data_IF_156688075509
#
_entry.id   IF_156688075509
#
_cell.length_a   1.000
_cell.length_b   1.000
_cell.length_c   1.000
_cell.angle_alpha   90.00
_cell.angle_beta   90.00
_cell.angle_gamma   90.00
#
_symmetry.space_group_name_H-M   'P 1'
#
loop_
_entity.id
_entity.type
_entity.pdbx_description
1 polymer ?
#
# COMPACT_ATOMS: atom_id res chain seq x y z
N UNK A 1 1.89 -16.18 -17.97
CA UNK A 1 3.47 -15.51 -17.62
C UNK A 1 3.94 -14.65 -19.10
N UNK A 2 4.03 -13.21 -17.77
CA UNK A 2 4.11 -11.65 -17.80
C UNK A 2 5.83 -11.82 -18.43
N UNK A 3 5.99 -11.68 -19.49
CA UNK A 3 7.28 -11.82 -19.86
C UNK A 3 8.08 -10.08 -19.01
N UNK A 4 9.36 -10.17 -18.56
CA UNK A 4 9.73 -8.85 -17.66
C UNK A 4 10.19 -8.10 -18.79
N UNK A 5 9.32 -6.51 -18.37
CA UNK A 5 10.03 -5.61 -19.31
C UNK A 5 10.96 -5.30 -19.06
N UNK A 6 12.02 -4.99 -20.30
CA UNK A 6 13.25 -5.00 -20.38
C UNK A 6 13.19 -2.97 -20.25
N UNK A 7 13.77 -3.25 -19.17
CA UNK A 7 14.67 -1.88 -18.40
C UNK A 7 15.58 -1.62 -19.97
N UNK A 8 15.45 -0.37 -20.42
CA UNK A 8 16.55 0.05 -21.19
C UNK A 8 17.61 1.28 -20.76
N UNK A 9 16.70 2.06 -20.04
CA UNK A 9 17.70 3.20 -19.38
C UNK A 9 17.47 3.29 -17.73
N UNK A 10 17.59 2.60 -17.10
CA UNK A 10 17.31 2.13 -15.27
C UNK A 10 18.11 1.23 -14.99
N UNK A 11 18.50 0.36 -16.36
CA UNK A 11 19.57 -1.10 -15.68
C UNK A 11 21.19 -0.70 -15.32
N UNK A 12 21.38 1.09 -15.50
CA UNK A 12 22.49 0.78 -14.74
C UNK A 12 22.14 0.96 -13.19
N UNK A 13 21.41 1.05 -12.53
CA UNK A 13 21.30 1.32 -11.55
C UNK A 13 21.83 -0.21 -10.26
N UNK A 14 21.51 -1.55 -11.47
CA UNK A 14 21.24 -2.64 -11.31
C UNK A 14 23.23 -2.98 -10.13
N UNK A 15 24.27 -2.03 -11.17
CA UNK A 15 25.26 -2.08 -10.80
C UNK A 15 25.85 -1.79 -9.58
N UNK A 16 25.14 -0.73 -9.03
CA UNK A 16 25.10 -0.16 -7.48
C UNK A 16 24.68 -0.60 -6.25
N UNK A 17 23.66 -1.49 -6.87
CA UNK A 17 23.26 -2.29 -5.75
C UNK A 17 24.52 -3.89 -5.22
N UNK A 18 24.26 -4.09 -4.00
CA UNK A 18 25.00 -5.43 -3.28
C UNK A 18 24.20 -6.53 -4.30
N UNK A 19 25.43 -7.64 -4.71
CA UNK A 19 25.57 -8.93 -5.25
C UNK A 19 24.41 -9.30 -4.61
N UNK A 20 24.12 -9.35 -3.39
CA UNK A 20 23.07 -10.51 -2.58
C UNK A 20 21.35 -10.09 -2.84
N UNK A 21 21.31 -9.19 -3.84
CA UNK A 21 19.74 -8.92 -4.00
C UNK A 21 19.13 -9.89 -5.02
N UNK A 22 17.86 -10.07 -4.78
CA UNK A 22 16.91 -10.98 -5.53
C UNK A 22 15.92 -9.93 -5.94
N UNK A 23 16.39 -11.10 -7.36
CA UNK A 23 15.45 -9.23 -8.29
C UNK A 23 13.64 -10.57 -8.56
N UNK A 24 12.93 -9.49 -8.83
CA UNK A 24 11.60 -10.32 -9.22
C UNK A 24 10.73 -9.22 -9.74
N UNK A 25 10.01 -9.60 -11.19
CA UNK A 25 9.29 -8.69 -11.68
C UNK A 25 8.07 -8.79 -10.78
N UNK A 26 7.49 -7.15 -10.98
CA UNK A 26 6.37 -6.72 -10.26
C UNK A 26 6.01 -4.84 -10.63
N UNK A 27 4.74 -5.27 -10.83
CA UNK A 27 3.97 -3.64 -11.24
C UNK A 27 4.18 -3.42 -12.54
N UNK A 28 4.94 -4.17 -13.53
CA UNK A 28 5.44 -3.88 -14.97
C UNK A 28 6.94 -2.72 -14.43
N UNK A 29 7.56 -3.43 -13.67
CA UNK A 29 8.87 -3.64 -13.59
C UNK A 29 9.98 -4.63 -13.14
N UNK A 30 10.86 -4.55 -12.06
CA UNK A 30 11.77 -4.76 -11.64
C UNK A 30 11.57 -4.26 -10.30
N UNK A 31 11.35 -5.28 -9.00
CA UNK A 31 11.72 -4.83 -7.41
C UNK A 31 13.00 -5.64 -6.93
N UNK A 32 13.76 -5.26 -6.60
CA UNK A 32 14.78 -5.62 -5.91
C UNK A 32 14.62 -6.33 -4.11
N UNK A 33 15.06 -7.21 -4.30
CA UNK A 33 14.61 -7.17 -2.24
C UNK A 33 16.45 -7.90 -1.60
N UNK A 34 16.52 -7.32 -0.35
CA UNK A 34 17.35 -6.99 0.31
C UNK A 34 17.07 -7.97 1.59
N UNK A 35 18.00 -9.19 2.51
CA UNK A 35 17.52 -8.98 3.32
C UNK A 35 16.34 -9.76 3.55
N UNK A 36 14.87 -10.15 2.89
CA UNK A 36 13.55 -10.48 2.75
C UNK A 36 12.65 -9.05 2.37
N UNK A 37 13.39 -7.94 2.14
CA UNK A 37 12.58 -6.63 2.34
C UNK A 37 12.85 -6.20 0.33
N UNK A 38 11.97 -5.62 0.49
CA UNK A 38 11.31 -5.23 -0.80
C UNK A 38 12.50 -3.49 -0.69
N UNK A 39 13.57 -3.36 -1.13
CA UNK A 39 14.08 -2.21 -0.71
C UNK A 39 13.79 -1.01 -2.21
N UNK A 40 13.73 -1.35 -3.13
CA UNK A 40 13.78 -0.64 -4.71
C UNK A 40 12.42 -1.64 -5.46
N UNK A 41 11.86 -0.78 -6.37
CA UNK A 41 10.99 -0.82 -7.09
C UNK A 41 11.86 -0.27 -8.66
N UNK A 42 12.00 -0.48 -9.78
CA UNK A 42 12.49 -0.03 -11.26
C UNK A 42 11.42 -0.01 -11.94
N UNK A 43 10.73 0.88 -12.54
CA UNK A 43 9.51 1.09 -13.38
C UNK A 43 9.88 2.31 -14.20
N UNK A 44 9.98 1.37 -15.37
CA UNK A 44 10.60 2.61 -17.00
C UNK A 44 8.76 2.02 -18.01
N UNK A 45 7.74 2.64 -17.52
CA UNK A 45 6.88 3.13 -18.13
C UNK A 45 6.31 4.75 -18.49
N UNK A 46 6.34 4.32 -19.87
CA UNK A 46 5.88 6.32 -20.44
C UNK A 46 4.95 6.75 -20.62
N UNK A 47 3.43 5.82 -20.46
CA UNK A 47 2.60 6.05 -20.66
C UNK A 47 1.56 6.63 -19.74
N UNK A 48 1.85 7.20 -18.50
CA UNK A 48 0.77 7.48 -17.55
C UNK A 48 0.95 8.85 -16.55
N UNK A 49 0.74 10.13 -16.89
CA UNK A 49 1.03 10.66 -16.11
C UNK A 49 -0.67 10.99 -15.17
N UNK A 50 -1.42 10.01 -15.64
CA UNK A 50 -2.90 10.74 -14.61
C UNK A 50 -3.01 9.41 -13.92
N UNK A 51 -3.05 9.72 -12.93
CA UNK A 51 -3.41 8.63 -11.71
C UNK A 51 -5.10 9.10 -11.20
N UNK A 52 -5.84 8.18 -11.06
CA UNK A 52 -7.23 8.62 -10.58
C UNK A 52 -7.90 9.65 -10.94
N UNK A 53 -7.88 10.55 -11.66
CA UNK A 53 -8.39 11.91 -12.31
C UNK A 53 -7.42 13.04 -11.76
N UNK A 54 -6.18 12.68 -10.84
CA UNK A 54 -5.23 13.62 -11.44
C UNK A 54 -4.50 13.72 -11.86
N UNK A 55 -4.18 14.89 -12.12
CA UNK A 55 -2.80 14.57 -13.58
C UNK A 55 -1.63 15.17 -12.98
N UNK A 56 -0.18 14.69 -13.27
CA UNK A 56 1.04 15.01 -12.42
C UNK A 56 1.73 15.62 -13.91
N UNK A 57 2.85 16.49 -13.15
CA UNK A 57 3.79 16.73 -13.75
C UNK A 57 4.91 15.94 -14.45
N UNK A 58 4.88 14.44 -14.25
CA UNK A 58 6.15 14.11 -14.50
C UNK A 58 5.21 12.41 -14.59
N UNK A 59 5.54 11.87 -15.30
CA UNK A 59 5.28 10.08 -15.20
C UNK A 59 5.51 9.59 -14.49
N UNK A 60 4.48 9.08 -13.91
CA UNK A 60 3.80 8.34 -12.72
C UNK A 60 5.01 7.13 -12.60
N UNK A 61 5.16 6.53 -13.79
CA UNK A 61 5.66 5.01 -13.64
C UNK A 61 7.13 5.39 -14.47
N UNK A 62 7.91 5.94 -14.33
CA UNK A 62 9.33 6.28 -14.65
C UNK A 62 10.07 7.02 -13.93
N UNK A 63 10.76 5.28 -13.20
CA UNK A 63 11.75 6.15 -12.37
C UNK A 63 11.77 5.09 -11.02
N UNK A 64 12.55 5.53 -9.86
CA UNK A 64 12.97 4.53 -8.68
C UNK A 64 11.78 4.75 -7.68
N UNK A 65 10.99 3.53 -7.62
CA UNK A 65 10.01 3.17 -6.36
C UNK A 65 11.07 2.80 -4.84
N UNK A 66 10.94 3.55 -3.86
CA UNK A 66 11.54 2.84 -2.44
C UNK A 66 10.42 2.79 -1.76
N UNK A 67 10.02 1.41 -1.06
CA UNK A 67 9.21 0.99 -0.14
C UNK A 67 9.89 0.97 1.31
N UNK A 68 9.05 2.26 1.54
CA UNK A 68 9.17 2.86 3.08
C UNK A 68 8.01 2.27 4.31
N UNK A 69 8.22 1.53 5.26
CA UNK A 69 7.05 1.95 6.86
C UNK A 69 7.08 3.10 7.00
N UNK A 70 5.72 3.44 6.79
CA UNK A 70 5.20 5.14 6.87
C UNK A 70 5.51 5.61 8.54
N UNK A 71 6.01 4.55 9.59
CA UNK A 71 6.68 5.52 10.48
C UNK A 71 8.15 5.83 10.22
N UNK A 72 9.05 5.36 9.46
CA UNK A 72 9.58 5.67 9.21
C UNK A 72 9.84 6.93 8.04
N UNK A 73 8.97 7.12 7.24
CA UNK A 73 8.91 7.63 5.89
C UNK A 73 9.47 9.18 6.57
N UNK A 74 8.97 10.01 7.90
CA UNK A 74 9.65 11.11 8.57
C UNK A 74 10.97 11.48 8.60
N UNK A 75 11.86 10.49 8.97
CA UNK A 75 13.27 10.57 9.05
C UNK A 75 14.31 10.30 7.29
N UNK A 76 13.16 9.73 6.37
CA UNK A 76 13.84 9.33 5.23
C UNK A 76 13.87 10.92 4.12
N UNK A 77 12.36 11.44 4.52
CA UNK A 77 11.70 12.80 4.33
C UNK A 77 13.25 13.88 4.97
N UNK A 78 13.36 13.57 5.94
CA UNK A 78 14.60 14.77 6.62
C UNK A 78 15.85 14.21 5.91
N UNK A 79 16.50 13.46 5.77
CA UNK A 79 17.82 12.59 5.00
C UNK A 79 17.32 13.09 3.48
N UNK A 80 16.44 12.49 2.84
CA UNK A 80 16.41 13.06 1.61
C UNK A 80 15.19 13.84 0.87
N UNK A 81 15.27 15.27 0.87
CA UNK A 81 14.34 15.62 0.99
C UNK A 81 13.52 15.74 -0.89
N UNK A 82 14.42 15.58 -1.82
CA UNK A 82 14.07 15.00 -2.85
C UNK A 82 12.60 13.93 -3.70
N UNK A 83 12.60 13.32 -2.38
CA UNK A 83 11.73 11.97 -2.71
C UNK A 83 10.31 12.85 -2.32
N UNK A 84 9.69 12.09 -2.80
CA UNK A 84 8.00 12.25 -3.39
C UNK A 84 7.36 10.73 -2.71
N UNK A 85 6.02 11.32 -2.39
CA UNK A 85 5.27 10.43 -2.18
C UNK A 85 4.35 9.91 -3.35
N UNK A 86 4.56 8.11 -4.09
CA UNK A 86 3.65 7.79 -4.96
C UNK A 86 2.36 7.79 -4.92
N UNK A 87 1.68 8.27 -6.24
CA UNK A 87 0.14 8.21 -6.42
C UNK A 87 -0.40 7.07 -5.87
N UNK A 88 0.18 5.73 -6.30
CA UNK A 88 -0.37 4.36 -5.99
C UNK A 88 -0.54 4.10 -4.97
N UNK A 89 0.53 4.96 -4.18
CA UNK A 89 0.60 3.97 -2.56
C UNK A 89 1.43 5.11 -1.87
N UNK A 90 0.66 5.28 -0.88
CA UNK A 90 1.58 6.24 0.34
C UNK A 90 2.80 5.96 0.88
N UNK A 91 2.67 4.83 1.19
CA UNK A 91 4.33 3.70 1.61
C UNK A 91 5.23 3.62 0.99
N UNK A 92 5.22 4.13 -0.55
CA UNK A 92 6.00 4.03 -1.65
C UNK A 92 6.51 5.44 -1.96
N UNK A 93 8.43 5.80 -1.41
CA UNK A 93 8.85 7.08 -1.70
C UNK A 93 9.10 6.89 -3.71
N UNK A 94 9.53 8.00 -3.87
CA UNK A 94 8.96 7.82 -5.87
C UNK A 94 10.33 9.02 -5.98
N UNK A 95 10.99 8.83 -7.07
CA UNK A 95 12.20 9.96 -7.70
C UNK A 95 11.76 9.63 -9.17
N UNK A 96 11.56 10.25 -9.48
CA UNK A 96 11.27 10.89 -11.57
C UNK A 96 12.11 10.45 -11.86
N UNK A 97 12.86 9.49 -13.18
CA UNK A 97 13.61 9.58 -13.96
C UNK A 97 14.21 10.84 -14.65
N UNK A 98 13.08 11.78 -14.94
CA UNK A 98 13.15 13.28 -15.57
C UNK A 98 14.17 13.96 -14.56
N UNK A 99 14.33 14.02 -13.25
CA UNK A 99 14.70 14.83 -11.99
C UNK A 99 16.24 15.24 -12.61
N UNK A 100 16.74 16.54 -12.73
CA UNK A 100 17.99 17.16 -13.02
C UNK A 100 19.05 16.22 -12.63
N UNK A 101 18.96 15.87 -11.06
CA UNK A 101 20.11 15.23 -10.27
C UNK A 101 19.61 13.51 -10.14
N UNK A 102 18.88 13.24 -11.32
CA UNK A 102 18.59 11.98 -10.93
C UNK A 102 19.90 10.76 -10.20
N UNK A 103 20.85 10.94 -11.32
CA UNK A 103 22.00 9.94 -11.05
C UNK A 103 22.49 10.10 -9.75
N UNK A 104 22.99 11.75 -9.53
CA UNK A 104 23.68 11.37 -8.10
C UNK A 104 22.62 11.35 -6.73
N UNK A 105 21.47 11.53 -7.00
CA UNK A 105 20.20 11.26 -5.70
C UNK A 105 20.02 9.92 -6.16
N UNK A 106 20.04 9.30 -6.63
CA UNK A 106 19.77 7.23 -6.98
C UNK A 106 21.23 6.96 -5.99
N UNK A 107 22.38 7.21 -6.63
CA UNK A 107 23.31 7.17 -5.96
C UNK A 107 23.73 7.15 -4.18
N UNK A 108 23.14 8.30 -3.73
CA UNK A 108 23.34 8.47 -2.76
C UNK A 108 22.03 7.49 -1.28
N UNK A 109 21.03 7.58 -2.14
CA UNK A 109 19.95 6.35 -1.47
C UNK A 109 20.58 5.05 -1.13
N UNK A 110 21.20 4.80 -2.82
CA UNK A 110 21.61 3.18 -2.95
C UNK A 110 22.88 3.06 -1.97
N UNK A 111 23.58 3.64 -2.02
CA UNK A 111 25.00 3.80 -0.99
C UNK A 111 24.43 3.15 0.76
N UNK A 112 22.99 3.97 1.20
CA UNK A 112 22.47 4.14 2.34
C UNK A 112 21.78 2.69 2.45
N UNK A 113 21.55 2.13 1.34
CA UNK A 113 20.97 0.88 0.96
C UNK A 113 21.67 -0.17 0.78
N UNK A 114 22.96 -0.21 0.40
CA UNK A 114 24.23 -0.87 0.21
C UNK A 114 24.63 -0.75 1.84
N UNK A 115 24.64 -0.24 2.96
CA UNK A 115 25.16 -0.38 4.06
C UNK A 115 23.71 -1.12 5.40
N UNK A 116 23.18 -1.62 4.73
CA UNK A 116 21.51 -2.09 5.29
C UNK A 116 21.03 -1.40 6.24
N UNK A 117 21.18 0.07 6.04
CA UNK A 117 20.15 1.00 6.95
C UNK A 117 18.70 0.53 6.92
N UNK A 118 17.96 0.72 7.95
CA UNK A 118 16.89 -0.20 8.60
C UNK A 118 15.75 0.84 8.33
N UNK A 119 15.81 2.09 7.74
CA UNK A 119 14.95 2.96 7.22
C UNK A 119 14.70 2.64 5.74
N UNK A 120 15.30 1.77 5.13
CA UNK A 120 14.57 1.26 4.04
C UNK A 120 14.17 -0.35 3.48
N UNK A 121 13.37 -0.33 3.25
CA UNK A 121 12.73 -1.81 2.37
C UNK A 121 11.34 -1.99 3.37
N UNK A 122 10.70 -2.80 2.75
CA UNK A 122 9.11 -3.21 3.82
C UNK A 122 9.39 -4.42 3.75
N UNK A 123 9.03 -5.29 5.09
CA UNK A 123 9.16 -6.45 5.08
C UNK A 123 8.04 -7.67 3.86
N UNK A 124 7.94 -8.35 3.14
CA UNK A 124 7.41 -8.84 2.38
C UNK A 124 7.54 -10.49 3.23
N UNK A 125 6.31 -10.70 4.04
CA UNK A 125 6.10 -11.84 4.49
C UNK A 125 5.84 -12.73 2.77
N UNK A 126 6.78 -13.32 2.01
CA UNK A 126 6.56 -14.45 1.19
C UNK A 126 5.95 -15.19 1.86
N UNK A 127 4.29 -15.67 1.43
CA UNK A 127 3.72 -16.20 1.85
C UNK A 127 4.03 -17.32 1.19
N UNK A 128 4.03 -18.97 2.39
CA UNK A 128 4.92 -19.75 2.56
C UNK A 128 3.24 -20.38 1.84
N UNK A 129 3.84 -20.97 0.65
CA UNK A 129 2.66 -21.49 0.02
C UNK A 129 1.97 -22.75 0.74
N UNK A 130 1.11 -22.40 0.99
CA UNK A 130 0.00 -22.97 1.81
C UNK A 130 -0.12 -24.58 0.94
N UNK A 131 0.46 -25.16 1.47
CA UNK A 131 0.17 -26.53 1.28
C UNK A 131 -1.15 -26.87 0.88
N UNK A 132 -1.74 -26.86 -0.19
CA UNK A 132 -3.50 -27.43 -0.03
C UNK A 132 -3.47 -28.47 0.50
N UNK A 133 -4.12 -28.53 1.50
CA UNK A 133 -4.86 -29.83 2.05
C UNK A 133 -5.42 -30.30 1.05
N UNK A 134 -5.41 -31.72 0.80
CA UNK A 134 -6.23 -32.20 0.10
C UNK A 134 -7.63 -32.19 -0.13
N UNK A 135 -8.76 -31.64 -0.42
CA UNK A 135 -9.65 -32.07 -0.18
C UNK A 135 -10.00 -33.32 -0.25
N UNK A 136 -10.15 -34.32 -0.03
CA UNK A 136 -10.35 -35.66 0.21
C UNK A 136 -12.18 -35.52 0.57
N UNK A 137 -12.90 -35.61 -0.60
CA UNK A 137 -14.04 -36.01 -0.88
C UNK A 137 -14.26 -37.25 0.12
N UNK A 138 -15.25 -36.82 1.12
CA UNK A 138 -15.44 -37.90 2.20
C UNK A 138 -17.43 -38.13 1.37
N UNK A 139 -17.07 -38.74 0.71
CA UNK A 139 -18.33 -39.32 0.70
C UNK A 139 -19.34 -39.95 1.77
N UNK A 140 -20.38 -39.05 2.57
CA UNK A 140 -20.91 -39.95 3.28
C UNK A 140 -22.16 -39.99 2.61
N UNK A 141 -22.62 -41.40 2.75
CA UNK A 141 -23.47 -42.29 2.01
C UNK A 141 -24.42 -42.37 3.25
N UNK A 142 -25.48 -41.71 2.69
CA UNK A 142 -26.96 -41.35 3.63
C UNK A 142 -27.64 -42.80 3.63
N UNK A 143 -27.29 -44.02 4.49
CA UNK A 143 -28.40 -45.13 4.39
C UNK A 143 -29.59 -44.77 5.12
N UNK A 144 -30.83 -44.91 4.23
CA UNK A 144 -31.80 -44.42 4.49
C UNK A 144 -32.89 -45.56 4.90
N UNK A 145 -32.07 -46.67 5.68
CA UNK A 145 -33.07 -48.06 6.00
C UNK A 145 -32.97 -48.23 7.29
N UNK A 146 -33.78 -47.26 8.34
CA UNK A 146 -34.72 -46.87 9.39
C UNK A 146 -36.19 -46.70 8.98
N UNK A 147 -37.05 -47.29 9.59
CA UNK A 147 -38.43 -46.58 9.40
C UNK A 147 -38.37 -45.83 10.39
N UNK A 148 -38.69 -45.08 10.76
CA UNK A 148 -39.55 -44.10 11.66
C UNK A 148 -40.94 -44.74 12.16
N UNK A 149 -40.89 -45.61 12.77
CA UNK A 149 -42.23 -46.46 13.88
C UNK A 149 -42.33 -45.30 15.12
N UNK A 150 -43.42 -44.40 15.36
CA UNK A 150 -43.70 -44.14 16.67
C UNK A 150 -43.28 -42.42 16.51
N UNK A 151 -43.54 -41.50 16.26
CA UNK A 151 -45.06 -40.95 16.85
C UNK A 151 -46.01 -40.17 16.66
N UNK A 152 -46.69 -39.83 16.47
CA UNK A 152 -48.04 -38.93 16.19
C UNK A 152 -48.03 -37.84 16.91
N UNK A 153 -48.28 -36.55 16.03
CA UNK A 153 -48.50 -35.27 16.72
C UNK A 153 -49.88 -35.29 17.31
N UNK A 154 -51.11 -34.11 17.64
CA UNK A 154 -50.41 -32.65 17.67
C UNK A 154 -51.17 -31.80 19.18
N UNK A 155 -50.72 -30.69 19.03
CA UNK A 155 -51.78 -29.63 19.56
C UNK A 155 -51.60 -28.24 21.12
N UNK A 156 -51.11 -27.44 20.75
CA UNK A 156 -52.36 -26.25 21.50
C UNK A 156 -51.75 -26.01 22.76
N UNK A 157 -51.52 -24.38 22.90
CA UNK A 157 -51.96 -23.63 23.90
C UNK A 157 -50.92 -22.14 23.92
N UNK A 158 -51.89 -21.58 23.58
CA UNK A 158 -51.03 -20.25 23.53
C UNK A 158 -51.14 -19.22 25.19
N UNK A 159 -50.37 -18.86 25.87
CA UNK A 159 -50.51 -17.45 26.93
C UNK A 159 -49.06 -16.55 26.45
N UNK A 160 -49.79 -15.76 26.51
CA UNK A 160 -49.24 -14.25 26.28
C UNK A 160 -48.73 -13.77 27.58
N UNK A 161 -47.22 -13.45 28.09
CA UNK A 161 -47.64 -11.90 28.57
C UNK A 161 -45.79 -11.40 28.50
N UNK A 162 -45.91 -9.81 27.73
CA UNK A 162 -45.08 -8.68 28.49
C UNK A 162 -45.86 -8.10 29.91
N UNK A 163 -44.77 -7.21 30.25
CA UNK A 163 -44.66 -5.90 30.40
C UNK A 163 -43.54 -5.27 30.62
N UNK A 164 -43.15 -4.13 29.72
CA UNK A 164 -43.19 -2.69 30.01
C UNK A 164 -41.69 -2.19 30.45
N UNK A 165 -41.10 -1.49 29.69
CA UNK A 165 -41.40 -0.17 29.23
C UNK A 165 -40.41 0.87 30.36
N UNK A 166 -39.63 1.71 30.27
CA UNK A 166 -38.75 2.36 29.19
C UNK A 166 -37.58 3.18 30.00
N UNK A 167 -37.12 4.26 29.82
CA UNK A 167 -36.27 4.81 28.63
C UNK A 167 -34.85 5.62 29.57
N UNK A 168 -33.64 5.63 28.24
CA UNK A 168 -32.49 6.58 28.77
C UNK A 168 -32.23 7.93 29.36
N UNK A 169 -31.70 8.51 29.53
CA UNK A 169 -31.04 9.70 28.53
C UNK A 169 -29.70 10.10 27.96
N UNK A 170 -29.82 10.87 27.33
CA UNK A 170 -28.41 11.63 25.74
C UNK A 170 -27.57 12.69 26.86
N UNK A 171 -26.62 12.46 26.18
CA UNK A 171 -25.57 13.97 26.03
C UNK A 171 -24.59 13.89 25.35
N UNK A 172 -24.01 14.15 24.43
CA UNK A 172 -23.52 15.28 23.26
C UNK A 172 -22.13 15.67 23.88
N UNK A 173 -21.02 15.83 22.85
CA UNK A 173 -21.00 16.26 21.90
C UNK A 173 -20.16 15.88 20.79
N UNK A 174 -20.38 16.38 19.81
CA UNK A 174 -19.39 16.41 18.27
C UNK A 174 -18.56 17.80 19.12
N UNK A 175 -17.31 17.60 18.55
CA UNK A 175 -16.68 18.63 18.12
C UNK A 175 -16.62 18.72 16.26
N UNK A 176 -17.40 20.18 15.63
CA UNK A 176 -17.23 20.26 14.65
C UNK A 176 -16.46 21.71 14.52
N UNK A 177 -15.41 22.13 14.30
CA UNK A 177 -14.32 23.12 13.94
C UNK A 177 -12.65 23.22 13.59
N UNK A 178 -12.61 23.29 12.47
CA UNK A 178 -12.85 24.97 11.95
C UNK A 178 -12.09 24.56 10.62
N UNK A 179 -13.21 24.59 9.72
CA UNK A 179 -12.82 24.74 8.15
C UNK A 179 -12.77 25.77 8.09
N UNK A 180 -12.43 26.58 8.56
CA UNK A 180 -12.42 28.24 7.94
C UNK A 180 -10.68 29.23 8.17
N UNK A 181 -10.30 28.26 9.30
CA UNK A 181 -9.27 29.07 9.40
C UNK A 181 -7.91 28.64 8.23
N UNK A 182 -7.88 27.76 7.70
CA UNK A 182 -7.37 27.13 6.37
C UNK A 182 -7.26 28.19 5.46
N UNK A 183 -8.05 29.02 4.88
CA UNK A 183 -8.29 29.63 3.86
C UNK A 183 -7.71 31.24 3.74
N UNK A 184 -7.36 31.32 5.45
CA UNK A 184 -6.45 32.80 5.48
C UNK A 184 -5.50 32.58 5.40
N UNK A 185 -4.91 31.55 5.96
CA UNK A 185 -3.26 30.82 5.81
C UNK A 185 -3.15 30.87 4.46
N UNK A 186 -3.90 30.55 3.38
CA UNK A 186 -3.42 30.01 1.84
C UNK A 186 -2.94 31.41 1.48
N UNK A 187 -4.48 32.31 1.78
CA UNK A 187 -4.29 34.22 1.55
C UNK A 187 -3.19 34.77 1.89
N UNK A 188 -2.60 34.43 3.09
CA UNK A 188 -1.33 34.90 3.91
C UNK A 188 -0.09 35.18 2.73
N UNK A 189 0.08 33.54 2.68
CA UNK A 189 1.39 33.07 1.63
C UNK A 189 1.06 33.77 0.57
N UNK A 190 0.09 33.69 -0.40
CA UNK A 190 0.35 34.29 -1.93
C UNK A 190 0.38 35.68 -1.75
N UNK A 191 0.10 36.59 -0.59
CA UNK A 191 0.07 38.03 -0.72
C UNK A 191 1.48 38.46 -0.85
N UNK A 192 2.68 37.39 -0.16
CA UNK A 192 3.92 37.73 0.56
C UNK A 192 5.06 37.67 -1.03
N UNK A 193 3.95 36.91 -1.80
CA UNK A 193 4.95 36.67 -2.86
C UNK A 193 5.02 38.07 -4.17
N UNK A 194 3.80 38.34 -4.11
CA UNK A 194 4.18 39.70 -5.32
C UNK A 194 4.42 41.20 -4.84
N UNK A 195 5.00 40.83 -3.03
CA UNK A 195 5.50 42.28 -3.01
C UNK A 195 7.05 42.13 -3.18
N UNK A 196 7.60 41.11 -3.89
CA UNK A 196 9.19 40.90 -4.34
C UNK A 196 9.38 41.12 -5.44
N UNK A 197 8.82 41.86 -5.90
CA UNK A 197 9.26 42.50 -7.43
C UNK A 197 9.48 43.92 -7.58
#
# INVERSE_FOLDING_TARGET
MSQPEILNNLLWIEELLPTDVIQKSMHGGVGYYLDEKLVLILVESSFTYEHKGITYPYKIWNGCLFPIVRIKQNAVFAKFPFLENHPASPNWLYLPADTENFDEDVRLILRDIKKRNPLFGIMVEIAKPKKKADSVSDDIQFNTSRPSLFAEKPMASKTKSKPVIKPAPKSLKKVKANKKQTNNLLLSVLKRKNTLS
#
